data_IF_330524456772
#
_entry.id   IF_330524456772
#
_cell.length_a   1.000
_cell.length_b   1.000
_cell.length_c   1.000
_cell.angle_alpha   90.00
_cell.angle_beta   90.00
_cell.angle_gamma   90.00
#
_symmetry.space_group_name_H-M   'P 1'
#
loop_
_entity.id
_entity.type
_entity.pdbx_description
1 polymer ?
#
# COMPACT_ATOMS: atom_id res chain seq x y z
N UNK A 1 1.90 5.97 -25.76
CA UNK A 1 2.14 6.27 -24.21
C UNK A 1 4.06 5.95 -24.12
N UNK A 2 4.43 7.26 -23.29
CA UNK A 2 5.83 7.64 -23.59
C UNK A 2 6.32 7.10 -22.72
N UNK A 3 7.72 6.38 -22.67
CA UNK A 3 8.68 5.60 -21.11
C UNK A 3 9.22 6.65 -19.94
N UNK A 4 8.99 8.08 -20.20
CA UNK A 4 8.70 9.40 -19.25
C UNK A 4 7.45 9.32 -18.32
N UNK A 5 6.36 9.23 -19.05
CA UNK A 5 4.72 8.44 -18.30
C UNK A 5 5.12 7.59 -17.34
N UNK A 6 4.97 6.38 -18.03
CA UNK A 6 5.09 5.00 -17.14
C UNK A 6 6.21 4.82 -16.20
N UNK A 7 7.74 5.87 -16.17
CA UNK A 7 8.28 5.85 -15.04
C UNK A 7 7.42 6.94 -14.03
N UNK A 8 6.84 7.69 -14.17
CA UNK A 8 5.69 8.87 -13.28
C UNK A 8 4.80 7.79 -13.00
N UNK A 9 4.24 6.99 -13.64
CA UNK A 9 3.18 6.37 -13.17
C UNK A 9 3.62 5.15 -11.99
N UNK A 10 4.99 4.52 -12.12
CA UNK A 10 5.42 3.92 -11.26
C UNK A 10 5.65 4.55 -9.48
N UNK A 11 6.34 5.51 -9.98
CA UNK A 11 6.31 6.26 -8.88
C UNK A 11 5.36 7.26 -7.88
N UNK A 12 4.21 7.10 -9.38
CA UNK A 12 2.88 7.34 -8.21
C UNK A 12 2.51 6.31 -7.28
N UNK A 13 2.45 5.06 -7.97
CA UNK A 13 1.96 3.77 -6.97
C UNK A 13 2.69 3.74 -5.82
N UNK A 14 3.83 3.93 -6.24
CA UNK A 14 4.96 4.11 -5.23
C UNK A 14 4.66 4.55 -3.61
N UNK A 15 4.20 5.97 -4.26
CA UNK A 15 3.77 6.90 -3.12
C UNK A 15 2.22 6.37 -2.53
N UNK A 16 1.67 5.69 -3.24
CA UNK A 16 0.20 5.53 -2.83
C UNK A 16 0.73 4.05 -1.76
N UNK A 17 1.08 3.12 -2.36
CA UNK A 17 1.70 2.44 -1.61
C UNK A 17 2.25 2.54 -0.02
N UNK A 18 3.09 3.79 -0.27
CA UNK A 18 4.07 4.07 0.76
C UNK A 18 3.09 4.92 1.73
N UNK A 19 2.12 5.32 1.28
CA UNK A 19 0.81 6.15 2.52
C UNK A 19 -0.12 5.29 2.57
N UNK A 20 -0.23 4.16 1.84
CA UNK A 20 -1.10 3.14 2.38
C UNK A 20 -0.22 2.20 3.86
N UNK A 21 1.09 2.35 3.58
CA UNK A 21 1.92 1.41 4.82
C UNK A 21 1.80 2.49 6.12
N UNK A 22 1.84 3.57 6.04
CA UNK A 22 1.98 4.97 6.88
C UNK A 22 0.60 4.78 7.59
N UNK A 23 -0.78 4.65 7.14
CA UNK A 23 -2.01 4.66 7.08
C UNK A 23 -2.28 3.42 8.31
N UNK A 24 -1.91 2.01 8.00
CA UNK A 24 -1.67 0.63 8.77
C UNK A 24 -0.74 0.57 9.62
N UNK A 25 0.13 1.31 9.77
CA UNK A 25 0.60 1.59 11.17
C UNK A 25 0.36 2.57 12.05
N UNK A 26 -0.21 3.61 11.12
CA UNK A 26 -1.45 4.58 12.26
C UNK A 26 -2.46 3.65 12.91
N UNK A 27 -3.16 2.83 11.99
CA UNK A 27 -4.45 2.15 12.39
C UNK A 27 -3.77 1.17 13.30
N UNK A 28 -3.02 0.10 13.38
CA UNK A 28 -2.29 -0.51 14.11
C UNK A 28 -1.83 0.25 15.78
N UNK A 29 -1.65 1.31 15.38
CA UNK A 29 -1.30 2.31 16.59
C UNK A 29 -2.53 2.31 17.30
N UNK A 30 -3.72 2.94 16.48
CA UNK A 30 -4.92 3.13 17.27
C UNK A 30 -5.26 1.74 17.84
N UNK A 31 -5.66 1.04 16.99
CA UNK A 31 -6.07 -0.38 17.39
C UNK A 31 -5.56 -0.83 18.90
N UNK A 32 -3.98 -1.16 18.77
CA UNK A 32 -3.49 -1.09 20.40
C UNK A 32 -3.53 -0.13 21.55
N UNK A 33 -4.08 0.86 20.83
CA UNK A 33 -4.28 2.12 22.18
C UNK A 33 -5.78 1.19 22.64
N UNK A 34 -7.24 1.38 21.76
CA UNK A 34 -8.05 1.09 22.14
C UNK A 34 -8.31 0.04 22.81
N UNK A 35 -7.54 -1.40 23.00
CA UNK A 35 -7.18 -2.73 23.32
C UNK A 35 -6.57 -2.10 24.65
N UNK A 36 -6.07 -1.26 25.08
CA UNK A 36 -5.26 -1.00 26.26
C UNK A 36 -6.03 -0.03 26.83
N UNK A 37 -6.83 0.70 26.66
CA UNK A 37 -8.00 1.78 27.17
C UNK A 37 -9.22 0.52 27.32
N UNK A 38 -9.76 -0.49 26.90
CA UNK A 38 -10.55 -1.83 26.88
C UNK A 38 -9.93 -2.43 27.97
N UNK A 39 -8.83 -2.82 28.25
CA UNK A 39 -8.22 -3.56 29.36
C UNK A 39 -8.25 -2.42 30.58
N UNK A 40 -7.94 -1.32 30.80
CA UNK A 40 -8.08 -0.84 31.59
C UNK A 40 -9.55 -0.54 32.13
N UNK A 41 -10.47 0.03 31.10
CA UNK A 41 -11.86 0.21 31.73
C UNK A 41 -12.43 -1.30 32.54
N UNK A 42 -12.18 -2.67 31.81
CA UNK A 42 -12.63 -3.76 32.31
C UNK A 42 -11.54 -3.84 33.55
N UNK A 43 -10.67 -3.82 34.29
CA UNK A 43 -9.67 -3.40 35.32
C UNK A 43 -10.28 -2.82 36.31
N UNK A 44 -10.81 -1.31 35.79
CA UNK A 44 -11.78 -0.29 36.67
C UNK A 44 -12.92 -0.85 37.16
N UNK A 45 -13.72 -1.38 36.10
CA UNK A 45 -14.89 -2.05 36.70
C UNK A 45 -14.52 -3.04 37.76
N UNK A 46 -13.71 -4.13 37.59
CA UNK A 46 -13.35 -5.21 38.37
C UNK A 46 -12.92 -4.86 39.61
N UNK A 47 -12.25 -3.44 40.00
CA UNK A 47 -11.89 -2.75 41.21
C UNK A 47 -13.02 -2.50 42.03
N UNK A 48 -13.92 -1.82 41.28
CA UNK A 48 -15.63 -0.75 41.85
C UNK A 48 -16.36 -2.25 42.56
N UNK A 49 -16.40 -3.31 41.55
CA UNK A 49 -17.44 -4.32 41.94
C UNK A 49 -16.41 -5.32 42.99
N UNK A 50 -15.29 -5.14 43.33
CA UNK A 50 -14.52 -5.75 44.46
C UNK A 50 -14.91 -4.77 46.26
N UNK A 51 -15.22 -3.21 46.18
CA UNK A 51 -15.27 -2.27 46.90
C UNK A 51 -16.52 -2.37 47.60
N UNK A 52 -16.97 -3.11 48.77
CA UNK A 52 -18.72 -3.38 49.17
C UNK A 52 -18.43 -1.97 49.69
N UNK A 53 -19.58 -1.26 49.25
CA UNK A 53 -20.41 0.16 49.65
C UNK A 53 -21.15 -0.23 50.78
N UNK A 54 -21.05 -0.35 52.14
CA UNK A 54 -21.57 -1.11 53.22
C UNK A 54 -21.36 0.00 54.01
N UNK A 55 -22.00 1.38 53.68
CA UNK A 55 -22.41 2.20 55.20
C UNK A 55 -23.99 2.62 55.29
N UNK A 56 -23.99 3.22 54.23
CA UNK A 56 -25.16 3.81 54.28
C UNK A 56 -25.91 4.12 52.74
N UNK A 57 -27.28 4.56 52.53
CA UNK A 57 -28.45 4.50 51.56
C UNK A 57 -27.54 5.05 50.15
N UNK A 58 -27.31 6.50 51.00
CA UNK A 58 -26.68 7.66 49.67
C UNK A 58 -25.59 7.30 49.34
N UNK A 59 -24.10 6.56 49.64
CA UNK A 59 -23.32 5.89 49.33
C UNK A 59 -23.50 4.84 48.60
N UNK A 60 -24.47 4.28 48.80
CA UNK A 60 -24.94 3.08 48.05
C UNK A 60 -25.51 3.61 46.57
N UNK A 61 -26.45 4.28 46.74
CA UNK A 61 -26.49 5.29 45.16
C UNK A 61 -25.31 5.79 44.12
N UNK A 62 -24.83 6.33 45.16
CA UNK A 62 -23.55 7.19 44.07
C UNK A 62 -22.42 6.21 43.90
N UNK A 63 -22.21 4.76 44.60
CA UNK A 63 -21.53 3.58 43.85
C UNK A 63 -22.17 2.74 43.20
N UNK A 64 -23.72 2.58 43.38
CA UNK A 64 -24.18 2.29 41.89
C UNK A 64 -24.02 2.80 40.94
N UNK A 65 -24.68 4.30 40.42
CA UNK A 65 -24.37 4.85 39.15
C UNK A 65 -22.68 4.96 39.20
N UNK A 66 -21.62 5.06 39.56
CA UNK A 66 -20.60 4.76 39.77
C UNK A 66 -20.02 4.02 38.94
N UNK A 67 -20.56 2.89 39.10
CA UNK A 67 -20.00 1.59 38.83
C UNK A 67 -21.55 1.16 37.47
N UNK A 68 -22.42 1.82 37.30
CA UNK A 68 -23.05 1.78 35.99
C UNK A 68 -22.52 2.77 34.77
N UNK A 69 -21.80 3.85 35.63
CA UNK A 69 -21.03 4.60 34.60
C UNK A 69 -19.82 4.17 34.07
N UNK A 70 -18.83 2.94 35.35
CA UNK A 70 -17.63 2.71 34.78
C UNK A 70 -18.43 1.12 33.79
N UNK A 71 -19.20 0.51 33.99
CA UNK A 71 -19.78 -0.35 32.72
C UNK A 71 -20.19 -0.05 31.26
N UNK A 72 -20.94 1.46 31.41
CA UNK A 72 -21.07 2.05 30.17
C UNK A 72 -19.87 2.73 28.92
N UNK A 73 -18.83 3.17 30.24
CA UNK A 73 -17.61 3.24 29.51
C UNK A 73 -16.71 2.15 29.18
N UNK A 74 -16.65 1.12 30.07
CA UNK A 74 -15.60 -0.14 29.27
C UNK A 74 -16.91 -0.74 28.13
N UNK A 75 -18.12 -0.46 27.82
CA UNK A 75 -18.80 -1.04 26.47
C UNK A 75 -18.32 -0.16 25.86
N UNK A 76 -18.45 0.90 25.72
CA UNK A 76 -18.09 1.85 24.99
C UNK A 76 -16.15 1.95 24.56
N UNK A 77 -15.21 1.10 25.22
CA UNK A 77 -14.11 1.15 24.79
C UNK A 77 -14.16 0.23 24.06
N UNK A 78 -14.68 -1.19 24.56
CA UNK A 78 -15.16 -2.71 23.69
C UNK A 78 -15.08 -2.10 22.12
N UNK A 79 -16.62 -1.80 22.00
CA UNK A 79 -16.90 -1.36 20.92
C UNK A 79 -15.90 -0.44 19.69
N UNK A 80 -15.18 0.13 20.55
CA UNK A 80 -14.02 0.74 19.81
C UNK A 80 -13.19 0.41 19.68
N UNK A 81 -12.73 -0.88 20.26
CA UNK A 81 -11.49 -1.63 20.15
C UNK A 81 -11.92 -2.54 19.04
N UNK A 82 -13.29 -2.89 18.53
CA UNK A 82 -13.87 -3.61 17.98
C UNK A 82 -13.98 -3.06 16.53
N UNK A 83 -13.97 -1.76 16.04
CA UNK A 83 -14.20 -0.34 15.22
C UNK A 83 -12.78 -1.07 14.36
N UNK A 84 -12.05 -0.67 15.88
CA UNK A 84 -10.14 -0.74 15.46
C UNK A 84 -9.58 -1.69 14.97
N UNK A 85 -10.04 -3.14 14.81
CA UNK A 85 -9.51 -3.91 14.40
C UNK A 85 -10.29 -3.83 13.09
N UNK A 86 -11.56 -3.42 13.06
CA UNK A 86 -12.21 -3.63 11.40
C UNK A 86 -11.40 -2.81 10.47
N UNK A 87 -11.28 -1.59 11.05
CA UNK A 87 -10.21 -0.68 10.49
C UNK A 87 -8.78 -1.01 10.08
N UNK A 88 -7.94 -1.78 11.24
CA UNK A 88 -6.84 -2.26 10.44
C UNK A 88 -7.06 -2.83 9.63
N UNK A 89 -7.96 -4.43 9.45
CA UNK A 89 -8.11 -4.82 8.12
C UNK A 89 -8.91 -4.27 6.98
N UNK A 90 -9.26 -3.07 6.70
CA UNK A 90 -9.63 -2.25 6.03
C UNK A 90 -7.87 -1.89 5.12
N UNK A 91 -7.55 -1.73 6.18
CA UNK A 91 -5.56 -1.11 5.75
C UNK A 91 -5.34 -1.81 5.57
N UNK A 92 -5.41 -3.45 5.88
CA UNK A 92 -4.41 -4.46 5.16
C UNK A 92 -4.64 -4.21 4.06
N UNK A 93 -6.20 -4.36 3.52
CA UNK A 93 -6.66 -4.77 2.28
C UNK A 93 -5.84 -3.50 1.30
N UNK A 94 -5.98 -2.67 2.01
CA UNK A 94 -5.63 -1.31 0.79
C UNK A 94 -4.45 -1.15 0.36
N UNK A 95 -3.42 -1.43 1.04
CA UNK A 95 -1.95 -1.79 1.30
C UNK A 95 -1.69 -3.05 0.11
N UNK A 96 -2.87 -4.41 0.33
CA UNK A 96 -2.40 -5.04 -0.45
C UNK A 96 -2.95 -4.86 -1.97
N UNK A 97 -3.77 -4.00 -2.35
CA UNK A 97 -4.35 -3.36 -3.34
C UNK A 97 -3.44 -2.60 -3.99
N UNK A 98 -2.61 -1.39 -3.28
CA UNK A 98 -1.50 -0.67 -3.45
C UNK A 98 -0.42 -1.33 -3.78
N UNK A 99 -0.02 -2.47 -3.31
CA UNK A 99 1.35 -2.94 -3.73
C UNK A 99 0.48 -3.74 -5.34
N UNK A 100 -0.41 -4.31 -5.06
CA UNK A 100 -0.74 -5.05 -6.49
C UNK A 100 -0.73 -3.69 -7.77
N UNK A 101 -1.41 -3.19 -7.40
CA UNK A 101 -0.92 -1.16 -8.03
C UNK A 101 0.03 -1.20 -8.96
N UNK A 102 0.63 -1.34 -7.86
CA UNK A 102 2.53 -1.68 -8.30
C UNK A 102 3.15 -2.03 -9.31
N UNK A 103 2.71 -3.53 -8.69
CA UNK A 103 3.11 -4.21 -9.59
C UNK A 103 2.49 -4.89 -10.94
N UNK A 104 1.35 -4.02 -10.83
CA UNK A 104 0.63 -4.04 -12.79
C UNK A 104 1.39 -2.90 -13.80
N UNK A 105 1.70 -1.85 -12.17
CA UNK A 105 2.24 -0.33 -13.39
C UNK A 105 3.69 -0.94 -13.72
N UNK A 106 4.65 -1.94 -13.04
CA UNK A 106 6.24 -1.89 -13.20
C UNK A 106 6.19 -2.96 -13.95
N UNK A 107 5.12 -4.10 -14.22
CA UNK A 107 4.74 -5.12 -15.57
C UNK A 107 4.67 -4.13 -16.77
N UNK A 108 3.95 -3.05 -16.89
CA UNK A 108 3.13 -2.10 -18.19
C UNK A 108 4.77 -1.16 -18.18
N UNK A 109 5.30 -0.82 -17.42
CA UNK A 109 6.50 -0.49 -17.94
C UNK A 109 7.59 -1.26 -18.49
N UNK A 110 8.01 -2.41 -17.91
CA UNK A 110 8.87 -3.67 -18.65
C UNK A 110 8.43 -3.81 -19.80
N UNK A 111 7.20 -4.06 -20.06
CA UNK A 111 6.45 -4.67 -21.77
C UNK A 111 6.59 -3.70 -22.77
N UNK A 112 6.37 -2.52 -22.06
CA UNK A 112 6.90 -1.15 -22.76
C UNK A 112 8.32 -0.97 -23.70
N UNK A 113 9.40 -1.09 -22.06
CA UNK A 113 10.81 -1.25 -22.41
C UNK A 113 11.45 -2.30 -23.61
N UNK A 114 10.63 -3.20 -23.46
CA UNK A 114 11.41 -5.06 -24.25
C UNK A 114 10.33 -4.76 -25.81
N UNK A 115 9.11 -3.55 -25.93
CA UNK A 115 8.94 -3.51 -27.18
C UNK A 115 10.08 -1.90 -27.57
N UNK A 116 10.19 -1.16 -26.98
CA UNK A 116 10.81 -0.36 -27.51
C UNK A 116 12.37 -1.01 -28.14
N UNK A 117 12.85 -1.94 -27.50
CA UNK A 117 14.30 -2.45 -28.04
C UNK A 117 14.23 -3.12 -28.64
N UNK A 118 12.98 -4.07 -28.78
CA UNK A 118 12.72 -5.30 -29.82
C UNK A 118 12.62 -4.03 -31.68
N UNK A 119 12.15 -2.45 -31.15
CA UNK A 119 11.91 -1.85 -32.30
C UNK A 119 13.30 -1.02 -32.52
N UNK A 120 14.19 -0.83 -31.50
CA UNK A 120 15.46 -0.18 -31.75
C UNK A 120 16.74 -1.17 -32.83
N UNK A 121 16.36 -2.45 -32.20
CA UNK A 121 16.97 -3.40 -32.74
C UNK A 121 16.33 -3.86 -34.10
N UNK A 122 14.76 -3.83 -34.53
CA UNK A 122 14.53 -3.50 -36.28
C UNK A 122 15.32 -2.24 -36.81
N UNK A 123 15.23 -1.11 -36.30
CA UNK A 123 15.54 0.07 -37.00
C UNK A 123 17.19 -0.57 -37.24
N UNK A 124 17.99 -0.70 -36.52
CA UNK A 124 19.57 -1.05 -36.48
C UNK A 124 19.56 -2.23 -37.58
N UNK A 125 18.78 -3.24 -37.78
CA UNK A 125 19.25 -4.44 -38.56
C UNK A 125 18.77 -3.79 -39.79
N UNK A 126 17.78 -2.92 -39.88
CA UNK A 126 17.65 -2.69 -41.47
C UNK A 126 19.04 -0.95 -41.45
N UNK A 127 19.46 -0.60 -41.07
CA UNK A 127 20.37 0.80 -41.34
C UNK A 127 21.53 -0.45 -41.49
N UNK A 128 21.97 -1.37 -41.08
CA UNK A 128 22.93 -2.07 -41.17
C UNK A 128 22.55 -2.94 -42.65
N UNK A 129 21.66 -3.77 -42.80
CA UNK A 129 21.44 -4.05 -44.65
C UNK A 129 21.59 -2.80 -45.84
N UNK A 130 20.76 -2.17 -45.28
CA UNK A 130 20.70 -0.52 -46.02
C UNK A 130 22.63 -0.18 -46.42
N UNK A 131 23.48 -0.55 -45.10
CA UNK A 131 25.00 -0.18 -45.35
C UNK A 131 25.72 -1.40 -46.13
N UNK A 132 24.94 -2.78 -45.87
CA UNK A 132 25.82 -3.34 -46.46
C UNK A 132 25.48 -3.74 -48.22
N UNK A 133 24.03 -3.44 -48.59
CA UNK A 133 23.65 -3.64 -50.03
C UNK A 133 24.10 -2.32 -50.53
N UNK A 134 24.68 -0.96 -50.08
CA UNK A 134 25.23 0.07 -51.08
C UNK A 134 26.63 -0.29 -51.05
N UNK A 135 27.43 -1.04 -49.67
CA UNK A 135 28.75 -1.26 -49.91
C UNK A 135 28.88 -2.47 -51.15
N UNK A 136 28.19 -3.59 -50.90
CA UNK A 136 27.98 -4.44 -52.31
C UNK A 136 27.86 -3.88 -53.19
N UNK A 137 26.74 -3.00 -53.68
CA UNK A 137 26.44 -2.25 -54.77
C UNK A 137 28.02 -1.56 -55.48
N UNK A 138 28.85 -0.57 -54.24
CA UNK A 138 29.60 0.17 -54.76
C UNK A 138 30.95 -0.79 -55.17
N UNK A 139 31.12 -2.07 -54.89
CA UNK A 139 32.17 -2.63 -55.00
C UNK A 139 32.18 -3.68 -56.54
N UNK A 140 30.45 -4.36 -57.03
CA UNK A 140 30.33 -4.63 -57.82
C UNK A 140 30.32 -4.08 -59.12
N UNK A 141 29.87 -2.71 -58.94
CA UNK A 141 30.01 -1.86 -60.13
C UNK A 141 31.56 -0.96 -60.25
N UNK A 142 32.57 -1.28 -59.11
CA UNK A 142 34.14 -0.88 -59.48
C UNK A 142 34.71 -1.93 -60.03
N UNK A 143 34.14 -3.24 -59.97
CA UNK A 143 34.93 -4.68 -60.72
C UNK A 143 34.62 -4.78 -62.50
N UNK A 144 32.95 -3.72 -62.58
CA UNK A 144 32.64 -3.71 -63.70
C UNK A 144 33.35 -2.97 -64.54
N UNK A 145 33.82 -1.63 -63.71
CA UNK A 145 35.03 -0.31 -64.43
C UNK A 145 35.91 -1.18 -64.93
N UNK A 146 36.76 -1.85 -64.19
CA UNK A 146 38.03 -2.24 -64.28
C UNK A 146 37.91 -3.24 -65.08
N UNK A 147 37.17 -3.88 -66.10
CA UNK A 147 37.39 -4.67 -67.25
C UNK A 147 37.18 -4.29 -68.29
N UNK A 148 38.04 -2.88 -68.48
CA UNK A 148 37.81 -2.35 -69.86
C UNK A 148 39.21 -2.36 -70.22
#
# INVERSE_FOLDING_TARGET
MTPRWMSHLVRARQSQEDTATQRLAFARRAQARAHAQAKAEAARVDAMTRQEAAVNAGAFVAAAVALQSAAATHAAAVDEAFRADEWVVGRQRELSDAAKSRYVAEELRDRARAEADREAARIAQRDLDETAAIGHARRTGAQQRGES
#
